data_IF_994776674982
#
_entry.id   IF_994776674982
#
_cell.length_a   1.000
_cell.length_b   1.000
_cell.length_c   1.000
_cell.angle_alpha   90.00
_cell.angle_beta   90.00
_cell.angle_gamma   90.00
#
_symmetry.space_group_name_H-M   'P 1'
#
loop_
_entity.id
_entity.type
_entity.pdbx_description
1 polymer ?
#
# COMPACT_ATOMS: atom_id res chain seq x y z
N UNK A 1 -8.66 -1.96 18.97
CA UNK A 1 -7.35 -2.94 18.65
C UNK A 1 -6.57 -1.73 18.10
N UNK A 2 -5.30 -2.39 18.06
CA UNK A 2 -3.98 -1.65 17.06
C UNK A 2 -4.56 -1.58 15.48
N UNK A 3 -4.49 -3.31 15.20
CA UNK A 3 -4.83 -3.80 13.70
C UNK A 3 -6.15 -3.36 13.56
N UNK A 4 -6.95 -2.55 13.69
CA UNK A 4 -8.55 -2.21 13.78
C UNK A 4 -8.20 -0.82 13.02
N UNK A 5 -7.29 0.14 13.70
CA UNK A 5 -7.04 1.42 13.35
C UNK A 5 -6.39 0.99 11.86
N UNK A 6 -5.52 0.20 11.81
CA UNK A 6 -4.37 0.28 10.68
C UNK A 6 -5.58 -0.60 9.52
N UNK A 7 -6.41 -1.16 9.77
CA UNK A 7 -7.22 -1.70 8.99
C UNK A 7 -8.37 -0.35 8.13
N UNK A 8 -8.98 0.59 9.45
CA UNK A 8 -9.34 1.83 8.42
C UNK A 8 -8.67 2.67 7.67
N UNK A 9 -7.48 2.99 7.86
CA UNK A 9 -6.50 3.81 7.56
C UNK A 9 -6.57 3.40 6.10
N UNK A 10 -6.35 1.58 6.07
CA UNK A 10 -5.47 1.20 4.69
C UNK A 10 -6.98 1.09 3.79
N UNK A 11 -8.43 1.06 4.37
CA UNK A 11 -9.67 1.28 3.71
C UNK A 11 -9.98 2.44 3.03
N UNK A 12 -9.55 3.35 3.91
CA UNK A 12 -9.84 4.47 3.68
C UNK A 12 -8.85 5.30 2.59
N UNK A 13 -7.72 4.25 2.57
CA UNK A 13 -6.39 5.33 1.84
C UNK A 13 -7.01 4.34 0.30
N UNK A 14 -7.78 3.31 0.06
CA UNK A 14 -8.08 2.32 -0.76
C UNK A 14 -9.07 2.92 -1.39
N UNK A 15 -10.20 3.72 -0.66
CA UNK A 15 -11.04 4.44 -1.24
C UNK A 15 -10.72 5.73 -1.91
N UNK A 16 -10.02 6.38 -1.60
CA UNK A 16 -9.12 7.38 -2.42
C UNK A 16 -8.92 7.27 -3.92
N UNK A 17 -8.84 5.63 -3.92
CA UNK A 17 -8.19 5.03 -5.28
C UNK A 17 -9.62 4.84 -6.01
N UNK A 18 -9.78 5.82 -7.14
CA UNK A 18 -10.88 5.84 -7.94
C UNK A 18 -10.54 4.63 -9.45
N UNK A 19 -11.74 3.88 -9.60
CA UNK A 19 -11.76 3.14 -10.31
C UNK A 19 -11.28 3.39 -12.15
N UNK A 20 -10.67 4.69 -12.29
CA UNK A 20 -10.69 4.66 -13.83
C UNK A 20 -9.04 4.89 -14.30
N UNK A 21 -7.96 5.16 -13.22
CA UNK A 21 -6.59 5.28 -13.41
C UNK A 21 -5.92 5.50 -12.06
N UNK A 22 -4.78 4.77 -11.94
CA UNK A 22 -3.58 4.91 -11.26
C UNK A 22 -2.81 6.32 -11.47
N UNK A 23 -3.41 7.35 -10.84
CA UNK A 23 -3.29 8.68 -10.76
C UNK A 23 -2.00 8.79 -9.98
N UNK A 24 -0.35 9.03 -10.55
CA UNK A 24 0.68 9.05 -9.67
C UNK A 24 0.89 10.07 -8.28
N UNK A 25 0.02 10.82 -8.56
CA UNK A 25 -0.07 11.69 -7.20
C UNK A 25 -1.50 10.92 -6.00
N UNK A 26 -2.29 9.97 -7.00
CA UNK A 26 -3.04 9.18 -5.65
C UNK A 26 -1.96 8.25 -5.19
N UNK A 27 -1.14 7.17 -5.47
CA UNK A 27 -0.03 6.20 -5.09
C UNK A 27 0.97 7.18 -4.38
N UNK A 28 1.10 8.55 -4.60
CA UNK A 28 2.26 9.25 -3.25
C UNK A 28 1.38 8.99 -2.06
N UNK A 29 0.57 10.03 -2.18
CA UNK A 29 -0.59 10.25 -0.98
C UNK A 29 -0.53 8.63 -0.29
N UNK A 30 -1.33 8.08 -0.87
CA UNK A 30 -1.50 6.62 -0.07
C UNK A 30 -0.08 5.78 0.17
N UNK A 31 1.30 5.82 0.31
CA UNK A 31 2.42 5.62 0.23
C UNK A 31 2.84 6.87 1.34
N UNK A 32 2.38 7.86 1.67
CA UNK A 32 2.85 8.22 2.56
C UNK A 32 1.66 8.35 3.72
N UNK A 33 0.70 7.76 3.84
CA UNK A 33 -0.26 7.04 4.61
C UNK A 33 0.38 6.37 5.23
N UNK A 34 0.40 4.92 4.14
CA UNK A 34 1.53 4.23 4.48
C UNK A 34 2.65 3.78 5.45
N UNK A 35 3.20 5.02 4.69
CA UNK A 35 4.35 4.75 5.59
C UNK A 35 4.27 6.21 6.91
N UNK A 36 3.24 6.60 7.58
CA UNK A 36 2.43 7.03 8.41
C UNK A 36 1.97 6.53 9.69
N UNK A 37 1.21 4.87 8.84
CA UNK A 37 0.61 4.25 9.48
C UNK A 37 1.22 2.95 9.78
N UNK A 38 2.50 2.67 9.25
CA UNK A 38 3.39 2.03 9.57
C UNK A 38 4.39 2.57 10.65
N UNK A 39 4.68 3.83 10.55
CA UNK A 39 5.76 4.45 11.74
C UNK A 39 4.76 4.21 13.25
N UNK A 40 3.55 4.63 12.63
CA UNK A 40 2.35 4.28 14.49
C UNK A 40 2.45 2.84 14.66
N UNK A 41 2.54 2.10 14.03
CA UNK A 41 2.62 0.42 14.58
C UNK A 41 3.55 -0.09 14.84
N UNK A 42 5.33 0.90 15.16
CA UNK A 42 5.99 0.54 16.04
C UNK A 42 7.04 -0.12 14.86
N UNK A 43 6.45 -0.12 13.77
CA UNK A 43 7.93 -0.31 12.94
C UNK A 43 9.08 0.49 12.46
N UNK A 44 10.02 -0.25 12.71
CA UNK A 44 11.14 0.97 11.81
C UNK A 44 11.16 1.90 10.87
N UNK A 45 11.14 2.90 11.13
CA UNK A 45 11.35 3.88 10.15
C UNK A 45 12.09 3.93 8.42
N UNK A 46 13.54 3.13 8.82
CA UNK A 46 13.94 2.32 7.60
C UNK A 46 13.22 1.68 6.81
N UNK A 47 12.27 0.54 7.46
CA UNK A 47 11.93 -0.99 7.12
C UNK A 47 10.40 0.46 6.56
N UNK A 48 9.73 1.19 6.41
CA UNK A 48 8.69 2.38 6.61
C UNK A 48 8.90 2.54 5.21
N UNK A 49 10.03 2.83 5.36
CA UNK A 49 10.31 3.54 3.96
C UNK A 49 10.94 2.87 2.57
N UNK A 50 11.66 1.55 3.01
CA UNK A 50 11.68 0.57 2.33
C UNK A 50 10.65 0.22 1.53
N UNK A 51 9.51 -0.05 2.37
CA UNK A 51 8.28 -0.55 1.72
C UNK A 51 7.64 0.34 1.00
N UNK A 52 7.29 1.43 1.32
CA UNK A 52 6.62 3.04 0.81
C UNK A 52 7.24 3.29 -0.90
N UNK A 53 8.72 3.16 -0.59
CA UNK A 53 9.14 3.24 -1.85
C UNK A 53 9.02 2.02 -2.46
N UNK A 54 8.80 0.64 -2.88
CA UNK A 54 8.57 -0.23 -3.05
C UNK A 54 7.29 -0.44 -3.59
N UNK A 55 6.39 -0.10 -3.10
CA UNK A 55 5.11 0.02 -3.47
C UNK A 55 4.76 1.07 -4.38
N UNK A 56 5.32 2.14 -4.09
CA UNK A 56 5.22 3.54 -5.44
C UNK A 56 5.88 2.91 -6.87
N UNK A 57 7.27 2.24 -6.34
CA UNK A 57 7.68 1.34 -7.83
C UNK A 57 7.00 0.37 -8.37
N UNK A 58 6.16 -0.43 -7.63
CA UNK A 58 5.40 -1.33 -8.30
C UNK A 58 4.19 -0.92 -8.74
N UNK A 59 3.53 0.12 -8.33
CA UNK A 59 2.43 0.65 -8.72
C UNK A 59 2.49 1.52 -9.69
N UNK A 60 3.64 2.22 -10.06
CA UNK A 60 4.01 2.37 -11.33
C UNK A 60 4.53 1.75 -12.37
N UNK A 61 5.06 1.03 -12.20
CA UNK A 61 5.87 0.04 -13.18
C UNK A 61 5.14 -0.95 -13.61
N UNK A 62 4.37 -1.61 -12.72
CA UNK A 62 3.51 -2.98 -13.04
C UNK A 62 2.14 -2.74 -13.87
N UNK A 63 1.91 -2.95 -14.74
CA UNK A 63 1.03 -2.92 -15.82
C UNK A 63 -0.11 -3.44 -15.41
N UNK A 64 -1.44 -2.86 -14.64
CA UNK A 64 -2.50 -3.41 -14.42
C UNK A 64 -2.34 -5.14 -15.04
N UNK A 65 -2.51 -5.84 -14.16
CA UNK A 65 -2.73 -7.31 -15.36
C UNK A 65 -4.09 -6.96 -15.38
N UNK A 66 -4.87 -7.62 -16.86
CA UNK A 66 -5.71 -7.68 -17.38
C UNK A 66 -7.08 -8.29 -16.77
N UNK A 67 -7.95 -7.41 -16.48
CA UNK A 67 -9.23 -7.98 -15.85
C UNK A 67 -9.35 -7.50 -14.02
N UNK A 68 -7.85 -6.74 -14.11
CA UNK A 68 -8.22 -6.25 -12.44
C UNK A 68 -8.33 -4.75 -12.58
N UNK A 69 -8.63 -4.27 -11.73
CA UNK A 69 -8.83 -2.68 -11.91
C UNK A 69 -7.75 -1.93 -11.44
N UNK A 70 -7.39 -1.15 -11.58
CA UNK A 70 -5.77 0.12 -10.90
C UNK A 70 -5.98 -0.34 -9.29
N UNK A 71 -7.48 0.35 -8.85
CA UNK A 71 -7.65 -0.13 -7.71
C UNK A 71 -6.99 -1.26 -6.66
N UNK A 72 -7.69 -2.39 -7.55
CA UNK A 72 -7.33 -3.68 -6.94
C UNK A 72 -5.95 -4.42 -7.09
N UNK A 73 -5.10 -4.12 -7.79
CA UNK A 73 -3.96 -4.00 -8.22
C UNK A 73 -3.12 -3.29 -7.44
N UNK A 74 -3.53 -2.26 -7.17
CA UNK A 74 -2.53 -1.51 -5.41
C UNK A 74 -2.78 -2.09 -4.84
N UNK A 75 -3.89 -2.68 -4.70
CA UNK A 75 -4.29 -3.39 -3.09
C UNK A 75 -3.38 -4.28 -2.93
N UNK A 76 -3.66 -5.22 -4.07
CA UNK A 76 -2.79 -6.68 -3.92
C UNK A 76 -0.82 -6.10 -4.34
N UNK A 77 -0.19 -5.70 -4.71
CA UNK A 77 0.66 -5.03 -4.17
C UNK A 77 0.82 -4.58 -2.93
N UNK A 78 0.13 -3.85 -2.28
CA UNK A 78 0.50 -3.32 -0.57
C UNK A 78 0.44 -4.37 0.19
N UNK A 79 -0.58 -5.59 -0.10
CA UNK A 79 -0.98 -6.73 0.75
C UNK A 79 0.21 -7.00 0.44
N UNK A 80 1.17 -7.75 -0.82
CA UNK A 80 2.00 -8.52 -1.03
C UNK A 80 3.31 -7.73 -0.53
N UNK A 81 3.51 -6.44 -0.26
CA UNK A 81 4.35 -5.89 0.73
C UNK A 81 4.75 -6.28 2.02
N UNK A 82 3.27 -6.05 2.39
CA UNK A 82 3.13 -6.37 3.70
C UNK A 82 3.27 -7.82 4.06
N UNK A 83 2.77 -8.60 3.28
CA UNK A 83 3.20 -10.35 3.80
C UNK A 83 4.46 -10.75 3.48
N UNK A 84 4.92 -10.01 2.99
CA UNK A 84 6.57 -9.79 2.37
C UNK A 84 7.39 -9.27 3.80
N UNK A 85 6.72 -8.47 4.05
CA UNK A 85 7.31 -8.06 5.67
C UNK A 85 7.15 -8.86 6.87
N UNK A 86 5.89 -9.02 6.83
CA UNK A 86 5.48 -10.30 8.10
C UNK A 86 6.65 -11.85 7.44
N UNK A 87 6.95 -12.08 6.50
CA UNK A 87 7.61 -13.26 6.44
C UNK A 87 6.89 -14.20 5.94
N UNK A 88 7.45 -15.21 4.82
CA UNK A 88 6.91 -16.14 4.30
C UNK A 88 6.64 -17.25 5.22
N UNK A 89 6.43 -17.01 6.62
CA UNK A 89 6.43 -18.49 7.31
C UNK A 89 4.53 -18.23 7.65
N UNK A 90 3.69 -18.61 6.62
CA UNK A 90 2.67 -19.42 6.49
C UNK A 90 3.08 -21.00 5.98
#
# INVERSE_FOLDING_TARGET
MVLDKLSDSLKNALKKLTSGKVDKEAVQELCSEIKKSLISADVSIELAKNIAKKIEKRALKEKVAGGLTAREHTVNIVYEELTNLLGKEF
#
